data_IF_633352676471
#
_entry.id   IF_633352676471
#
_cell.length_a   1.000
_cell.length_b   1.000
_cell.length_c   1.000
_cell.angle_alpha   90.00
_cell.angle_beta   90.00
_cell.angle_gamma   90.00
#
_symmetry.space_group_name_H-M   'P 1'
#
loop_
_entity.id
_entity.type
_entity.pdbx_description
1 polymer ?
#
# COMPACT_ATOMS: atom_id res chain seq x y z
N UNK A 1 2.65 -28.59 36.01
CA UNK A 1 2.98 -27.01 35.56
C UNK A 1 3.86 -27.06 34.35
N UNK A 2 3.67 -27.46 33.16
CA UNK A 2 4.33 -27.01 32.02
C UNK A 2 3.08 -27.79 31.45
N UNK A 3 1.99 -27.47 30.80
CA UNK A 3 1.12 -27.32 29.98
C UNK A 3 1.25 -26.09 28.50
N UNK A 4 1.39 -26.69 27.83
CA UNK A 4 1.92 -26.27 26.38
C UNK A 4 0.53 -25.57 26.08
N UNK A 5 1.29 -24.31 26.04
CA UNK A 5 0.65 -23.43 25.26
C UNK A 5 0.57 -23.19 23.22
N UNK A 6 0.12 -24.62 23.28
CA UNK A 6 0.52 -25.02 21.73
C UNK A 6 -1.24 -25.15 20.99
N UNK A 7 -2.11 -24.58 21.69
CA UNK A 7 -3.83 -24.48 21.12
C UNK A 7 -4.33 -23.24 20.97
N UNK A 8 -3.36 -22.08 20.63
CA UNK A 8 -3.66 -20.99 20.35
C UNK A 8 -4.34 -21.28 18.66
N UNK A 9 -4.94 -21.83 17.93
CA UNK A 9 -4.76 -21.91 16.61
C UNK A 9 -4.56 -20.20 16.18
N UNK A 10 -3.35 -19.90 15.76
CA UNK A 10 -2.89 -19.20 14.84
C UNK A 10 -2.12 -19.63 13.59
N UNK A 11 -3.30 -19.93 12.78
CA UNK A 11 -3.21 -20.47 10.92
C UNK A 11 -2.88 -18.88 10.86
N UNK A 12 -2.34 -18.52 10.76
CA UNK A 12 -1.81 -17.51 10.06
C UNK A 12 -1.87 -18.01 8.56
N UNK A 13 -2.73 -16.95 8.16
CA UNK A 13 -2.93 -16.85 6.83
C UNK A 13 -2.19 -16.97 5.57
N UNK A 14 -0.65 -17.60 5.61
CA UNK A 14 -0.04 -17.84 4.74
C UNK A 14 -0.91 -18.59 4.15
N UNK A 15 -1.16 -18.63 2.35
CA UNK A 15 -1.26 -19.11 1.50
C UNK A 15 0.06 -20.14 1.55
N UNK A 16 -0.17 -21.72 1.93
CA UNK A 16 0.50 -22.42 1.60
C UNK A 16 1.16 -22.60 0.36
N UNK A 17 1.69 -21.63 -0.54
CA UNK A 17 2.62 -21.76 -1.52
C UNK A 17 3.84 -22.93 -1.78
N UNK A 18 3.32 -23.53 -2.53
CA UNK A 18 4.55 -24.74 -2.93
C UNK A 18 6.04 -24.71 -3.34
N UNK A 19 6.42 -23.35 -3.66
CA UNK A 19 7.65 -22.79 -4.74
C UNK A 19 7.37 -21.64 -4.74
N UNK A 20 8.37 -20.93 -4.84
CA UNK A 20 8.70 -19.37 -4.96
C UNK A 20 7.88 -18.75 -6.55
N UNK A 21 7.80 -19.91 -7.35
CA UNK A 21 7.23 -19.51 -8.48
C UNK A 21 5.39 -19.37 -8.04
N UNK A 22 5.20 -19.96 -7.78
CA UNK A 22 3.52 -19.91 -7.04
C UNK A 22 3.30 -18.18 -6.10
N UNK A 23 4.41 -18.30 -5.42
CA UNK A 23 4.06 -17.33 -4.45
C UNK A 23 4.32 -15.98 -5.19
N UNK A 24 5.57 -15.76 -6.54
CA UNK A 24 5.31 -14.70 -7.32
C UNK A 24 4.03 -14.73 -7.81
N UNK A 25 3.18 -15.87 -8.91
CA UNK A 25 2.26 -15.88 -9.70
C UNK A 25 1.06 -14.83 -8.60
N UNK A 26 0.84 -15.57 -7.55
CA UNK A 26 -0.13 -15.03 -6.85
C UNK A 26 0.15 -13.36 -6.65
N UNK A 27 1.21 -13.12 -6.40
CA UNK A 27 1.21 -11.58 -6.20
C UNK A 27 0.71 -10.82 -7.96
N UNK A 28 1.44 -11.32 -8.81
CA UNK A 28 1.28 -10.81 -10.11
C UNK A 28 0.16 -10.87 -10.67
N UNK A 29 -0.45 -11.37 -10.17
CA UNK A 29 -2.41 -11.74 -10.67
C UNK A 29 -2.77 -10.35 -9.52
N UNK A 30 -2.77 -10.25 -8.45
CA UNK A 30 -2.77 -9.24 -7.57
C UNK A 30 -2.52 -8.24 -8.15
N UNK A 31 -2.05 -7.63 -8.58
CA UNK A 31 -1.34 -6.26 -9.29
C UNK A 31 -2.26 -6.52 -10.51
N UNK A 32 -1.84 -7.06 -11.33
CA UNK A 32 -2.37 -7.18 -12.70
C UNK A 32 -4.12 -7.22 -12.53
N UNK A 33 -4.69 -7.62 -11.60
CA UNK A 33 -6.36 -7.32 -11.30
C UNK A 33 -6.70 -6.20 -11.11
N UNK A 34 -5.35 -5.00 -10.73
CA UNK A 34 -5.62 -3.79 -10.51
C UNK A 34 -5.07 -3.00 -11.11
N UNK A 35 -4.59 -3.15 -12.37
CA UNK A 35 -4.12 -2.40 -13.64
C UNK A 35 -5.19 -1.38 -14.04
N UNK A 36 -4.49 -0.10 -14.22
CA UNK A 36 -4.91 1.16 -14.52
C UNK A 36 -5.87 1.22 -16.49
N UNK A 37 -4.86 0.12 -16.79
CA UNK A 37 -5.13 0.13 -18.38
C UNK A 37 -4.58 -1.12 -19.18
N UNK A 38 -5.24 -1.25 -20.09
CA UNK A 38 -4.97 -2.58 -20.63
C UNK A 38 -4.15 -2.42 -21.79
N UNK A 39 -3.51 -1.51 -21.95
CA UNK A 39 -2.63 -0.96 -22.93
C UNK A 39 -1.09 -1.44 -22.78
N UNK A 40 -0.31 -1.34 -23.46
CA UNK A 40 1.27 -1.93 -22.77
C UNK A 40 1.92 0.16 -23.61
N UNK A 41 2.55 0.50 -22.31
CA UNK A 41 3.55 1.39 -22.86
C UNK A 41 4.03 1.55 -23.91
N UNK A 42 4.77 2.61 -24.03
CA UNK A 42 5.82 2.63 -25.51
C UNK A 42 7.08 1.48 -25.67
N UNK A 43 7.10 1.17 -24.01
CA UNK A 43 8.54 -0.25 -23.63
C UNK A 43 7.72 -1.20 -23.73
N UNK A 44 6.72 -1.67 -24.22
CA UNK A 44 6.05 -3.22 -24.07
C UNK A 44 5.84 -3.26 -22.28
N UNK A 45 5.48 -2.44 -21.70
CA UNK A 45 5.31 -2.95 -20.27
C UNK A 45 3.52 -2.37 -20.07
N UNK A 46 2.85 -3.26 -19.06
CA UNK A 46 2.02 -2.54 -18.01
C UNK A 46 2.46 -1.77 -17.09
N UNK A 47 1.36 -0.84 -17.29
CA UNK A 47 1.06 -0.20 -15.69
C UNK A 47 -0.04 -0.89 -14.31
N UNK A 48 0.69 -0.78 -13.77
CA UNK A 48 2.18 -0.82 -12.76
C UNK A 48 3.69 -1.61 -13.29
N UNK A 49 4.58 -1.00 -13.48
CA UNK A 49 5.76 -2.08 -13.56
C UNK A 49 6.03 -2.46 -12.82
N UNK A 50 6.85 -3.80 -12.25
CA UNK A 50 7.03 -4.20 -11.39
C UNK A 50 8.70 -4.62 -11.50
N UNK A 51 9.30 -4.35 -9.76
CA UNK A 51 10.75 -4.46 -10.11
C UNK A 51 10.54 -6.00 -8.87
N UNK A 52 11.03 -7.38 -9.28
CA UNK A 52 11.15 -8.13 -8.76
C UNK A 52 12.48 -7.90 -8.00
N UNK A 53 12.42 -7.90 -6.34
CA UNK A 53 13.95 -8.01 -5.71
C UNK A 53 13.84 -9.42 -4.57
N UNK A 54 14.86 -9.92 -5.04
CA UNK A 54 15.30 -11.38 -4.18
C UNK A 54 15.87 -10.53 -3.05
N UNK A 55 15.88 -10.87 -1.88
CA UNK A 55 16.32 -10.28 -0.53
C UNK A 55 17.38 -11.63 0.09
N UNK A 56 18.22 -11.62 0.41
CA UNK A 56 19.34 -12.67 1.08
C UNK A 56 20.63 -13.10 0.60
N UNK A 57 20.70 -12.43 -0.51
CA UNK A 57 21.93 -13.31 -1.23
C UNK A 57 23.13 -13.66 -0.16
N UNK A 58 22.82 -12.91 1.09
CA UNK A 58 24.00 -13.37 1.55
C UNK A 58 24.49 -14.43 2.77
N UNK A 59 23.17 -15.52 2.60
CA UNK A 59 22.68 -16.64 3.21
C UNK A 59 23.74 -17.81 2.09
N UNK A 60 24.34 -17.07 0.96
CA UNK A 60 24.76 -18.05 0.49
C UNK A 60 26.90 -17.98 0.56
N UNK A 61 27.23 -19.25 0.88
CA UNK A 61 28.66 -18.86 1.11
C UNK A 61 29.74 -19.05 -0.06
N UNK A 62 30.61 -17.64 0.36
CA UNK A 62 31.89 -17.24 -0.64
C UNK A 62 31.96 -17.37 -1.68
N UNK A 63 32.78 -18.88 -1.26
CA UNK A 63 32.98 -20.46 -2.16
C UNK A 63 32.11 -20.68 -3.13
N UNK A 64 31.14 -21.09 -2.01
CA UNK A 64 29.92 -21.66 -3.37
C UNK A 64 28.78 -20.56 -3.65
N UNK A 65 29.16 -19.28 -3.92
CA UNK A 65 28.50 -17.95 -3.78
C UNK A 65 28.77 -17.87 -5.28
N UNK A 66 29.79 -18.32 -6.75
CA UNK A 66 29.30 -18.37 -7.68
C UNK A 66 28.27 -19.74 -8.73
N UNK A 67 28.31 -20.83 -7.70
CA UNK A 67 28.21 -22.09 -8.28
C UNK A 67 26.40 -22.12 -7.44
N UNK A 68 26.22 -21.79 -6.43
CA UNK A 68 25.39 -22.19 -5.89
C UNK A 68 23.81 -21.10 -6.69
N UNK A 69 24.62 -20.15 -5.90
CA UNK A 69 23.57 -18.59 -6.53
C UNK A 69 23.37 -18.95 -8.38
N UNK A 70 24.15 -19.04 -8.62
CA UNK A 70 24.00 -19.71 -9.89
C UNK A 70 23.15 -20.27 -10.45
N UNK A 71 22.88 -21.63 -9.72
CA UNK A 71 21.99 -22.86 -10.21
C UNK A 71 20.97 -21.71 -9.35
N UNK A 72 20.52 -21.72 -8.20
CA UNK A 72 18.80 -20.96 -7.61
C UNK A 72 18.36 -20.38 -8.38
N UNK A 73 19.15 -19.10 -9.15
CA UNK A 73 19.00 -18.04 -9.98
C UNK A 73 18.62 -18.66 -11.29
N UNK A 74 19.19 -20.05 -11.81
CA UNK A 74 18.07 -20.25 -13.15
C UNK A 74 17.32 -21.19 -12.40
N UNK A 75 17.12 -21.70 -11.56
CA UNK A 75 15.67 -22.86 -11.09
C UNK A 75 14.94 -21.92 -10.60
N UNK A 76 15.24 -20.09 -10.22
CA UNK A 76 14.18 -18.84 -10.45
C UNK A 76 13.66 -18.49 -11.60
N UNK A 77 14.30 -18.54 -12.16
CA UNK A 77 14.31 -18.32 -13.42
C UNK A 77 13.46 -19.14 -14.69
N UNK A 78 13.99 -20.36 -14.11
CA UNK A 78 12.89 -21.47 -14.73
C UNK A 78 11.10 -21.83 -14.26
N UNK A 79 11.08 -21.40 -13.03
CA UNK A 79 10.14 -21.67 -12.38
C UNK A 79 9.16 -20.34 -12.95
N UNK A 80 10.00 -19.35 -12.82
CA UNK A 80 8.58 -17.83 -13.28
C UNK A 80 8.78 -17.77 -14.60
N UNK A 81 9.74 -19.02 -15.74
CA UNK A 81 9.25 -18.70 -16.93
C UNK A 81 8.09 -20.21 -16.91
N UNK A 82 8.08 -20.93 -16.17
CA UNK A 82 6.66 -21.47 -16.15
C UNK A 82 5.47 -20.91 -16.25
N UNK A 83 5.69 -20.44 -14.75
CA UNK A 83 4.99 -19.52 -14.25
C UNK A 83 3.78 -18.37 -15.41
N UNK A 84 4.97 -17.35 -15.36
CA UNK A 84 4.59 -16.57 -16.45
C UNK A 84 3.95 -16.76 -17.74
N UNK A 85 4.59 -17.99 -17.84
CA UNK A 85 4.26 -18.74 -19.64
C UNK A 85 3.82 -17.50 -20.61
N UNK A 86 3.17 -17.86 -21.79
CA UNK A 86 2.43 -16.71 -22.71
C UNK A 86 1.67 -15.62 -21.91
N UNK A 87 1.93 -15.46 -20.95
CA UNK A 87 0.84 -14.94 -20.19
C UNK A 87 0.79 -13.23 -20.01
N UNK A 88 -0.25 -12.45 -20.32
CA UNK A 88 0.00 -11.18 -20.88
C UNK A 88 0.76 -10.23 -19.36
N UNK A 89 0.58 -11.04 -18.28
CA UNK A 89 1.15 -10.43 -16.89
C UNK A 89 2.37 -10.28 -16.94
N UNK A 90 3.45 -11.16 -17.77
CA UNK A 90 5.03 -10.95 -17.42
C UNK A 90 5.29 -9.44 -18.24
N UNK A 91 4.27 -8.92 -18.76
CA UNK A 91 4.51 -7.34 -19.15
C UNK A 91 4.30 -6.17 -18.05
N UNK A 92 4.09 -6.32 -16.93
CA UNK A 92 4.26 -5.96 -15.91
C UNK A 92 6.05 -5.82 -15.19
N UNK A 93 6.42 -7.07 -15.63
CA UNK A 93 7.91 -7.33 -14.89
C UNK A 93 9.09 -6.47 -16.05
N UNK A 94 9.42 -5.44 -15.06
CA UNK A 94 10.20 -4.42 -15.70
C UNK A 94 12.00 -5.03 -15.04
N UNK A 95 12.42 -5.76 -13.92
CA UNK A 95 13.23 -5.92 -13.61
C UNK A 95 13.23 -6.78 -12.53
N UNK A 96 14.51 -7.47 -12.78
CA UNK A 96 15.01 -8.80 -11.56
C UNK A 96 16.22 -8.90 -10.75
N UNK A 97 16.27 -7.97 -9.70
CA UNK A 97 17.50 -8.07 -8.98
C UNK A 97 17.70 -8.85 -7.39
N UNK A 98 19.10 -9.48 -7.10
CA UNK A 98 19.17 -10.28 -6.21
C UNK A 98 20.41 -9.11 -5.05
N UNK A 99 19.62 -9.38 -3.75
CA UNK A 99 20.32 -8.00 -3.21
C UNK A 99 20.79 -8.93 -1.76
N UNK A 100 21.71 -8.67 -1.10
CA UNK A 100 22.34 -9.25 0.06
C UNK A 100 22.16 -8.43 1.09
N UNK A 101 21.82 -8.32 2.39
CA UNK A 101 20.86 -7.94 3.43
C UNK A 101 22.14 -7.86 4.64
N UNK A 102 23.55 -8.70 3.97
CA UNK A 102 24.95 -7.83 4.52
C UNK A 102 25.23 -7.04 4.34
N UNK A 103 26.05 -6.88 2.84
CA UNK A 103 26.72 -6.21 2.04
C UNK A 103 26.28 -4.34 2.06
N UNK A 104 27.02 -4.15 3.24
CA UNK A 104 26.87 -2.49 3.08
C UNK A 104 27.84 -1.96 1.49
N UNK A 105 26.40 -2.20 0.61
CA UNK A 105 27.64 -1.06 -0.79
C UNK A 105 26.16 -0.84 -1.46
N UNK A 106 26.53 0.72 -1.65
CA UNK A 106 26.17 1.56 -2.16
C UNK A 106 25.57 1.23 -3.58
N UNK A 107 26.14 0.75 -4.47
CA UNK A 107 26.16 0.10 -6.03
C UNK A 107 24.94 -0.75 -6.07
N UNK A 108 24.85 -1.31 -5.18
CA UNK A 108 23.20 -2.18 -5.67
C UNK A 108 22.01 -2.11 -5.02
N UNK A 109 22.05 -0.76 -3.85
CA UNK A 109 21.03 0.03 -4.01
C UNK A 109 20.86 1.33 -4.81
N UNK A 110 22.08 1.59 -5.61
CA UNK A 110 21.85 2.39 -6.75
C UNK A 110 21.29 1.88 -7.75
N UNK A 111 21.60 0.82 -8.03
CA UNK A 111 20.97 -0.03 -9.01
C UNK A 111 19.14 -0.07 -8.85
N UNK A 112 19.20 -0.39 -7.67
CA UNK A 112 17.86 -0.22 -7.64
C UNK A 112 17.08 1.03 -7.45
N UNK A 113 17.81 2.19 -7.30
CA UNK A 113 17.53 3.50 -6.89
C UNK A 113 17.29 3.85 -8.39
N UNK A 114 18.13 3.38 -9.43
CA UNK A 114 18.50 3.61 -10.85
C UNK A 114 17.11 3.02 -11.78
N UNK A 115 16.74 1.72 -11.40
CA UNK A 115 15.93 0.64 -11.82
C UNK A 115 14.20 1.89 -11.50
N UNK A 116 13.94 2.01 -9.93
CA UNK A 116 13.01 2.27 -9.85
C UNK A 116 13.25 3.92 -10.34
N UNK A 117 14.03 5.20 -10.63
CA UNK A 117 13.84 6.12 -11.17
C UNK A 117 13.66 5.61 -12.64
N UNK A 118 14.66 4.66 -13.37
CA UNK A 118 14.15 4.61 -14.73
C UNK A 118 12.50 4.38 -15.13
N UNK A 119 12.06 3.20 -14.17
CA UNK A 119 10.40 2.47 -14.43
C UNK A 119 9.49 4.10 -14.13
N UNK A 120 9.48 5.07 -13.39
CA UNK A 120 9.12 6.21 -12.92
C UNK A 120 9.45 7.04 -13.80
N UNK A 121 9.92 7.29 -14.58
CA UNK A 121 10.39 8.50 -15.39
C UNK A 121 9.70 7.51 -16.92
N UNK A 122 9.16 6.40 -16.84
CA UNK A 122 8.63 5.92 -17.86
C UNK A 122 7.16 5.66 -17.92
N UNK A 123 6.74 6.17 -16.32
CA UNK A 123 5.39 6.09 -16.45
C UNK A 123 4.50 7.27 -17.17
N UNK A 124 3.49 6.38 -17.66
CA UNK A 124 2.50 7.70 -18.67
C UNK A 124 2.10 8.98 -17.82
N UNK A 125 2.41 9.18 -16.46
CA UNK A 125 1.78 10.31 -15.85
C UNK A 125 3.01 11.40 -15.26
N UNK A 126 4.11 10.63 -15.55
CA UNK A 126 5.48 11.43 -15.54
C UNK A 126 5.83 12.45 -16.36
N UNK A 127 5.61 13.70 -16.02
CA UNK A 127 6.40 14.82 -17.08
C UNK A 127 5.09 15.70 -17.61
N UNK A 128 4.04 14.96 -17.15
CA UNK A 128 2.37 15.61 -17.22
C UNK A 128 2.42 16.91 -16.96
N UNK A 129 1.82 18.40 -17.73
CA UNK A 129 1.70 19.40 -17.08
C UNK A 129 0.49 19.63 -15.90
N UNK A 130 1.15 19.92 -15.00
CA UNK A 130 0.26 20.26 -13.77
C UNK A 130 -0.01 21.50 -13.53
N UNK A 131 -1.77 21.85 -13.25
CA UNK A 131 -2.03 23.29 -12.77
C UNK A 131 -1.26 23.73 -11.64
N UNK A 132 -0.45 24.94 -11.72
CA UNK A 132 0.03 26.08 -10.81
C UNK A 132 -0.78 25.69 -9.62
N UNK A 133 -2.22 26.05 -9.66
CA UNK A 133 -3.54 26.11 -8.63
C UNK A 133 -3.59 25.08 -7.87
N UNK A 134 -3.18 23.70 -8.48
CA UNK A 134 -2.94 22.09 -7.79
C UNK A 134 -2.28 22.13 -7.22
N UNK A 135 -0.75 22.79 -7.24
CA UNK A 135 -0.12 22.53 -6.80
C UNK A 135 0.06 23.64 -5.33
N UNK A 136 -0.53 24.73 -5.74
CA UNK A 136 -0.39 25.46 -4.36
C UNK A 136 -1.58 24.57 -3.18
N UNK A 137 -2.61 24.73 -4.10
CA UNK A 137 -3.76 23.60 -2.96
C UNK A 137 -3.18 22.53 -2.17
N UNK A 138 -2.04 21.65 -3.30
CA UNK A 138 -1.93 20.47 -2.52
C UNK A 138 -0.87 20.78 -1.17
N UNK A 139 -0.10 22.08 -1.87
CA UNK A 139 0.64 22.51 -0.83
C UNK A 139 0.28 22.74 0.93
N UNK A 140 -1.21 23.57 0.82
CA UNK A 140 -1.87 24.10 1.78
C UNK A 140 -2.30 22.36 2.34
N UNK A 141 -3.00 21.71 1.88
CA UNK A 141 -3.49 20.26 2.26
C UNK A 141 -2.15 19.62 2.96
N UNK A 142 -0.57 19.53 2.49
CA UNK A 142 0.40 19.58 3.63
C UNK A 142 0.57 20.09 4.71
N UNK A 143 0.22 21.47 4.38
CA UNK A 143 0.64 22.24 5.40
C UNK A 143 -0.40 21.67 7.15
N UNK A 144 -2.17 21.10 6.49
CA UNK A 144 -3.18 20.99 7.35
C UNK A 144 -2.29 19.19 7.91
N UNK A 145 -2.14 18.53 6.66
CA UNK A 145 -1.66 17.26 7.47
C UNK A 145 -0.19 17.41 8.14
N UNK A 146 0.78 18.77 8.27
CA UNK A 146 1.56 19.02 9.28
C UNK A 146 1.06 19.17 10.55
N UNK A 147 -0.16 20.04 10.53
CA UNK A 147 -0.68 20.88 11.71
C UNK A 147 -1.74 19.69 12.39
N UNK A 148 -1.53 18.07 12.22
CA UNK A 148 -2.38 17.58 12.82
C UNK A 148 -3.91 17.30 12.23
N UNK A 149 -4.40 17.99 11.05
CA UNK A 149 -5.42 17.67 10.65
C UNK A 149 -5.73 16.07 9.61
N UNK A 150 -6.33 15.02 10.23
CA UNK A 150 -6.61 14.01 9.83
C UNK A 150 -7.75 13.91 8.22
N UNK A 151 -8.10 14.29 8.58
CA UNK A 151 -9.84 15.10 7.22
C UNK A 151 -9.92 16.58 7.57
N UNK A 152 -10.83 16.48 6.34
CA UNK A 152 -11.61 17.92 6.49
C UNK A 152 -13.05 17.76 5.67
N UNK A 153 -13.98 18.40 5.66
CA UNK A 153 -15.30 18.55 4.71
C UNK A 153 -15.46 19.53 3.31
N UNK A 154 -16.17 18.96 2.69
CA UNK A 154 -16.39 19.85 1.70
C UNK A 154 -15.98 21.11 1.17
N UNK A 155 -17.10 21.95 2.11
CA UNK A 155 -16.98 23.13 2.36
C UNK A 155 -15.38 24.22 2.90
N UNK A 156 -14.80 23.22 3.78
CA UNK A 156 -13.56 23.77 4.29
C UNK A 156 -12.59 23.45 3.20
N UNK A 157 -12.69 22.88 2.17
CA UNK A 157 -11.56 22.33 1.19
C UNK A 157 -12.08 23.41 0.05
N UNK A 158 -13.20 23.98 -0.23
CA UNK A 158 -13.44 24.37 -1.11
C UNK A 158 -13.40 25.98 -1.06
N UNK A 159 -12.93 26.33 0.49
CA UNK A 159 -12.60 27.58 0.67
C UNK A 159 -11.17 27.84 0.77
N UNK A 160 -10.16 26.58 0.93
CA UNK A 160 -9.07 26.44 0.56
C UNK A 160 -8.74 26.43 -0.79
N UNK A 161 -9.29 26.02 -1.97
CA UNK A 161 -9.40 26.06 -3.22
C UNK A 161 -9.85 27.53 -3.78
N UNK A 162 -11.04 28.29 -3.19
CA UNK A 162 -11.24 29.68 -2.97
C UNK A 162 -10.52 30.67 -2.49
N UNK A 163 -9.09 30.36 -1.96
CA UNK A 163 -8.21 31.61 -1.57
C UNK A 163 -7.70 31.99 -2.96
N UNK A 164 -7.67 33.60 -1.89
CA UNK A 164 -7.01 34.59 -3.38
C UNK A 164 -5.88 33.84 -4.52
N UNK A 165 -4.87 33.02 -3.66
CA UNK A 165 -3.52 32.94 -4.32
C UNK A 165 -4.07 31.53 -5.36
N UNK A 166 -4.65 30.68 -4.94
CA UNK A 166 -5.09 29.51 -5.93
C UNK A 166 -6.12 30.11 -6.98
N UNK A 167 -7.66 30.67 -6.63
CA UNK A 167 -8.55 31.11 -7.40
C UNK A 167 -9.23 29.49 -8.02
N UNK A 168 -9.20 28.42 -7.04
CA UNK A 168 -10.24 27.44 -8.19
C UNK A 168 -11.66 27.34 -7.63
N UNK A 169 -12.57 28.63 -8.92
CA UNK A 169 -13.62 28.61 -8.47
C UNK A 169 -15.05 27.92 -8.85
N UNK A 170 -14.65 27.27 -9.81
CA UNK A 170 -15.49 26.33 -10.53
C UNK A 170 -15.39 24.83 -9.44
N UNK A 171 -16.59 24.15 -8.85
CA UNK A 171 -16.55 23.34 -7.84
C UNK A 171 -16.32 22.52 -9.11
N UNK A 172 -16.17 21.75 -10.26
CA UNK A 172 -15.90 20.76 -11.24
C UNK A 172 -14.45 20.64 -11.22
N UNK A 173 -13.77 21.73 -11.23
CA UNK A 173 -12.00 21.92 -10.94
C UNK A 173 -11.88 21.42 -9.88
N UNK A 174 -12.29 22.00 -8.76
CA UNK A 174 -11.69 20.75 -7.43
C UNK A 174 -12.57 19.93 -7.21
N UNK A 175 -13.40 19.24 -8.01
CA UNK A 175 -13.67 18.08 -8.13
C UNK A 175 -12.52 16.76 -8.76
N UNK A 176 -12.50 17.67 -10.03
CA UNK A 176 -11.19 16.69 -10.56
C UNK A 176 -9.62 16.93 -10.10
N UNK A 177 -9.49 18.05 -9.49
CA UNK A 177 -8.44 18.23 -8.44
C UNK A 177 -8.64 16.91 -7.19
N UNK A 178 -9.36 17.02 -6.63
CA UNK A 178 -9.56 15.86 -5.79
C UNK A 178 -10.05 14.28 -6.25
N UNK A 179 -10.65 13.39 -7.43
CA UNK A 179 -10.19 12.60 -8.07
C UNK A 179 -8.93 12.48 -8.05
N UNK A 180 -8.06 13.28 -8.58
CA UNK A 180 -6.45 13.04 -9.09
C UNK A 180 -5.78 12.66 -8.05
N UNK A 181 -6.40 13.55 -7.09
CA UNK A 181 -5.51 13.67 -5.67
C UNK A 181 -5.92 12.21 -4.83
N UNK A 182 -6.55 11.56 -5.08
CA UNK A 182 -6.71 10.40 -4.32
C UNK A 182 -6.81 9.52 -5.36
N UNK A 183 -6.31 9.59 -6.67
CA UNK A 183 -6.13 8.45 -7.62
C UNK A 183 -4.24 8.42 -7.61
N UNK A 184 -4.01 9.38 -7.34
CA UNK A 184 -2.32 9.28 -6.83
C UNK A 184 -2.05 9.07 -5.14
N UNK A 185 -3.17 8.31 -4.29
CA UNK A 185 -3.05 7.65 -3.04
C UNK A 185 -2.71 8.98 -2.25
N UNK A 186 -2.82 10.33 -2.74
CA UNK A 186 -2.21 11.90 -1.87
C UNK A 186 -3.24 11.88 -0.54
N UNK A 187 -4.68 11.67 -0.94
CA UNK A 187 -5.97 11.33 -0.01
C UNK A 187 -7.24 10.73 -0.54
N UNK A 188 -7.74 10.21 0.27
CA UNK A 188 -8.57 9.64 0.21
C UNK A 188 -10.17 10.58 0.17
N UNK A 189 -10.89 10.42 -1.21
CA UNK A 189 -12.33 10.71 -1.21
C UNK A 189 -12.97 9.62 -2.15
N UNK A 190 -14.12 10.01 -1.57
CA UNK A 190 -15.08 9.30 -2.46
C UNK A 190 -16.50 10.73 -2.41
N UNK A 191 -16.82 10.11 -3.93
CA UNK A 191 -18.32 11.45 -4.64
C UNK A 191 -19.24 11.15 -3.48
N UNK A 192 -19.51 9.82 -3.42
CA UNK A 192 -21.02 9.49 -2.27
C UNK A 192 -21.24 10.14 -0.86
N UNK A 193 -19.72 10.07 -0.53
CA UNK A 193 -19.59 10.83 1.28
C UNK A 193 -18.67 12.21 0.51
N UNK A 194 -18.84 12.85 0.33
CA UNK A 194 -18.14 14.85 -0.15
C UNK A 194 -17.80 15.39 1.12
N UNK A 195 -18.63 15.07 1.83
CA UNK A 195 -18.29 15.82 3.73
C UNK A 195 -17.12 14.54 4.36
N UNK A 196 -16.42 13.83 3.81
CA UNK A 196 -15.45 13.75 4.36
C UNK A 196 -13.80 13.24 3.36
N UNK A 197 -13.11 14.38 3.44
CA UNK A 197 -12.15 14.25 2.58
C UNK A 197 -11.02 13.62 4.04
N UNK A 198 -10.54 12.80 3.36
CA UNK A 198 -8.99 12.35 4.21
C UNK A 198 -7.71 12.75 3.46
N UNK A 199 -7.42 13.63 4.31
CA UNK A 199 -5.93 13.80 4.18
C UNK A 199 -5.01 13.29 4.19
N UNK A 200 -4.80 12.30 5.44
CA UNK A 200 -3.90 11.39 5.46
C UNK A 200 -4.29 10.09 5.35
N UNK A 201 -4.04 9.48 4.06
CA UNK A 201 -4.62 8.25 4.02
C UNK A 201 -4.17 6.67 4.56
N UNK A 202 -2.94 7.40 5.31
CA UNK A 202 -2.67 6.66 6.59
C UNK A 202 -3.45 6.50 8.03
N UNK A 203 -3.62 7.23 8.04
CA UNK A 203 -4.93 7.57 9.11
C UNK A 203 -5.94 6.73 9.11
N UNK A 204 -6.61 6.55 7.65
CA UNK A 204 -7.25 5.45 7.47
C UNK A 204 -7.10 3.72 7.65
N UNK A 205 -5.99 3.77 7.00
CA UNK A 205 -5.50 2.57 7.25
C UNK A 205 -4.82 2.44 8.74
N UNK A 206 -4.61 2.71 9.41
CA UNK A 206 -4.53 2.44 11.14
C UNK A 206 -5.91 2.68 11.73
N UNK A 207 -6.85 3.61 10.93
CA UNK A 207 -8.00 2.44 12.02
C UNK A 207 -8.70 1.36 11.43
N UNK A 208 -8.55 1.06 10.10
CA UNK A 208 -8.51 -0.44 9.33
C UNK A 208 -7.89 -1.72 10.26
N UNK A 209 -6.62 -1.23 10.15
CA UNK A 209 -5.88 -2.17 11.35
C UNK A 209 -6.52 -2.24 12.50
N UNK A 210 -6.23 -1.19 13.34
CA UNK A 210 -7.50 -1.50 14.82
C UNK A 210 -8.51 -2.50 14.87
N UNK A 211 -8.91 -2.33 13.56
CA UNK A 211 -10.07 -3.22 13.74
C UNK A 211 -10.09 -4.53 13.26
N UNK A 212 -9.40 -4.78 12.06
CA UNK A 212 -9.02 -6.38 11.31
C UNK A 212 -7.91 -6.81 12.27
N UNK A 213 -6.90 -6.37 12.57
CA UNK A 213 -5.68 -6.63 13.00
C UNK A 213 -5.64 -7.67 14.65
N UNK A 214 -5.44 -9.15 14.44
CA UNK A 214 -4.87 -9.58 15.83
C UNK A 214 -4.15 -9.33 16.42
N UNK A 215 -2.81 -8.39 16.48
CA UNK A 215 -2.17 -7.83 17.34
C UNK A 215 -2.19 -6.23 18.10
N UNK A 216 -3.72 -6.36 17.68
CA UNK A 216 -4.44 -5.02 19.04
C UNK A 216 -4.17 -6.03 20.26
N UNK A 217 -3.68 -5.49 20.84
CA UNK A 217 -3.88 -5.66 22.25
C UNK A 217 -5.45 -5.36 22.66
N UNK A 218 -6.07 -6.65 22.68
CA UNK A 218 -7.44 -6.70 22.86
C UNK A 218 -8.11 -7.11 24.16
N UNK A 219 -7.37 -7.60 25.09
CA UNK A 219 -7.80 -7.97 26.53
C UNK A 219 -8.42 -7.59 26.91
N UNK A 220 -8.91 -6.22 26.79
CA UNK A 220 -9.67 -5.73 28.04
C UNK A 220 -11.22 -6.04 27.41
N UNK A 221 -11.68 -6.43 26.01
CA UNK A 221 -12.32 -6.35 24.66
C UNK A 221 -12.72 -7.79 25.21
N UNK A 222 -11.91 -9.29 25.52
CA UNK A 222 -12.17 -10.62 26.01
C UNK A 222 -13.97 -10.88 26.44
N UNK A 223 -14.40 -9.84 27.42
CA UNK A 223 -15.08 -10.52 28.11
C UNK A 223 -16.56 -9.99 27.20
N UNK A 224 -16.61 -8.68 26.29
CA UNK A 224 -17.64 -8.62 25.51
C UNK A 224 -17.61 -9.82 24.97
N UNK A 225 -19.13 -10.10 24.95
CA UNK A 225 -20.40 -11.37 24.13
C UNK A 225 -19.76 -10.85 22.51
N UNK A 226 -20.04 -9.34 21.91
CA UNK A 226 -19.51 -9.01 20.52
C UNK A 226 -18.06 -9.00 20.37
N UNK A 227 -17.06 -9.47 21.16
CA UNK A 227 -16.11 -9.66 20.81
C UNK A 227 -16.23 -11.38 20.33
N UNK A 228 -16.83 -12.07 20.80
CA UNK A 228 -16.19 -13.66 20.47
C UNK A 228 -17.22 -13.76 19.06
N UNK A 229 -18.22 -13.04 18.76
CA UNK A 229 -18.86 -12.66 17.57
C UNK A 229 -17.78 -12.05 16.60
N UNK A 230 -17.27 -11.10 16.69
CA UNK A 230 -16.57 -10.49 15.96
C UNK A 230 -15.44 -12.17 15.68
N UNK A 231 -14.65 -12.62 16.66
CA UNK A 231 -13.92 -13.41 16.53
C UNK A 231 -14.23 -14.72 15.53
N UNK A 232 -15.39 -15.52 15.64
CA UNK A 232 -16.22 -16.17 15.65
C UNK A 232 -16.59 -16.44 13.97
N UNK A 233 -17.17 -14.95 13.66
CA UNK A 233 -18.11 -14.74 12.80
C UNK A 233 -17.86 -13.37 11.73
N UNK A 234 -16.99 -12.93 12.52
CA UNK A 234 -16.76 -11.76 11.50
C UNK A 234 -17.53 -10.40 12.11
N UNK A 235 -18.21 -10.59 12.64
CA UNK A 235 -19.60 -9.66 12.70
C UNK A 235 -18.65 -8.41 13.77
N UNK A 236 -18.78 -7.23 13.55
CA UNK A 236 -18.47 -5.88 13.90
C UNK A 236 -20.02 -5.23 14.24
N UNK A 237 -20.11 -4.97 15.55
CA UNK A 237 -20.98 -4.33 16.01
C UNK A 237 -20.26 -2.62 16.52
N UNK A 238 -21.36 -1.88 16.76
CA UNK A 238 -20.44 -0.36 17.27
C UNK A 238 -19.77 0.11 18.39
N UNK A 239 -20.58 -0.89 19.41
CA UNK A 239 -19.80 -1.15 20.61
C UNK A 239 -18.55 -1.56 21.00
N UNK A 240 -18.50 -2.11 20.18
CA UNK A 240 -17.00 -3.32 19.54
C UNK A 240 -16.15 -2.32 18.57
N UNK A 241 -16.51 -1.30 17.92
CA UNK A 241 -15.59 -0.54 17.42
C UNK A 241 -15.30 1.05 18.37
N UNK A 242 -16.03 0.90 18.87
CA UNK A 242 -16.03 2.04 19.96
C UNK A 242 -15.61 1.77 20.97
N UNK A 243 -15.04 0.55 21.71
CA UNK A 243 -14.00 0.55 22.49
C UNK A 243 -12.85 -0.31 21.70
N UNK A 244 -12.79 -0.44 20.81
CA UNK A 244 -11.52 -0.72 19.66
C UNK A 244 -10.57 0.75 19.58
N UNK A 245 -11.03 1.64 19.19
CA UNK A 245 -10.86 2.97 19.07
C UNK A 245 -10.58 3.71 20.67
N UNK A 246 -11.29 2.82 21.86
CA UNK A 246 -10.32 3.70 23.27
C UNK A 246 -9.46 2.79 23.43
N UNK A 247 -8.92 2.25 22.93
CA UNK A 247 -7.55 1.37 23.01
C UNK A 247 -5.99 2.20 22.75
N UNK A 248 -4.72 1.69 23.33
CA UNK A 248 -3.80 2.51 22.88
C UNK A 248 -3.46 2.82 21.74
N UNK A 249 -3.85 1.38 20.52
CA UNK A 249 -3.30 2.36 19.11
C UNK A 249 -4.79 3.00 18.24
N UNK A 250 -6.28 2.88 19.36
CA UNK A 250 -6.99 3.63 19.17
C UNK A 250 -7.44 5.08 19.09
N UNK A 251 -6.67 5.33 20.20
CA UNK A 251 -6.91 6.76 20.87
C UNK A 251 -7.53 7.95 19.93
N UNK A 252 -6.14 8.22 18.83
CA UNK A 252 -6.60 9.04 18.18
C UNK A 252 -7.90 8.95 17.30
N UNK A 253 -8.77 8.02 17.09
CA UNK A 253 -9.91 7.88 16.51
C UNK A 253 -10.84 8.12 17.24
N UNK A 254 -10.46 8.17 18.65
CA UNK A 254 -11.97 8.59 19.80
C UNK A 254 -12.12 9.53 19.95
N UNK A 255 -13.13 10.54 19.67
CA UNK A 255 -13.41 11.76 20.30
C UNK A 255 -13.93 13.00 19.36
N UNK A 256 -13.27 12.96 17.81
CA UNK A 256 -13.73 13.78 17.12
C UNK A 256 -14.99 13.27 17.04
N UNK A 257 -15.60 14.52 17.75
CA UNK A 257 -17.21 14.80 17.70
C UNK A 257 -17.07 16.16 16.91
N UNK A 258 -17.50 16.49 15.69
CA UNK A 258 -17.89 17.07 14.97
C UNK A 258 -17.86 17.15 13.08
N UNK A 259 -18.53 16.78 12.79
CA UNK A 259 -19.09 16.53 11.64
C UNK A 259 -20.60 17.11 11.60
#
# INVERSE_FOLDING_TARGET
MKDDISNLGLSQCFADFQNIGEYVDFWFDSIHCHRSADKLDSYGHYNPPILLVFTGKDRYDKVRQSTALRREKNEIENQLNKVFGLHSKYHHLHNTLYLSNTEDIDEVFEKLQNEVSEAALKMDNWGKDCSIKWILLEHLIDINKKDGKQFINFTQMSKLAKHHDINIQEEDELLLFLQFQHSVGNIIFFENIRDLIILNPQWLADAFRCLVSDRVDNSRLYHLDDWTLFVREGKISKLLITELFKSKDGSQFSGQKNI
#
